data_IF_061306570730
#
_entry.id   IF_061306570730
#
_cell.length_a   1.000
_cell.length_b   1.000
_cell.length_c   1.000
_cell.angle_alpha   90.00
_cell.angle_beta   90.00
_cell.angle_gamma   90.00
#
_symmetry.space_group_name_H-M   'P 1'
#
loop_
_entity.id
_entity.type
_entity.pdbx_description
1 polymer ?
#
# COMPACT_ATOMS: atom_id res chain seq x y z
N UNK A 1 23.31 -1.48 -18.95
CA UNK A 1 24.07 -0.44 -17.61
C UNK A 1 23.96 0.16 -16.37
N UNK A 2 24.34 -1.01 -15.77
CA UNK A 2 24.17 -0.69 -14.05
C UNK A 2 23.88 0.67 -13.25
N UNK A 3 22.54 0.27 -12.63
CA UNK A 3 21.50 1.17 -11.70
C UNK A 3 22.45 0.85 -10.15
N UNK A 4 23.50 2.05 -9.82
CA UNK A 4 23.96 1.66 -8.69
C UNK A 4 23.00 2.04 -7.26
N UNK A 5 22.68 1.48 -6.43
CA UNK A 5 22.00 1.40 -5.46
C UNK A 5 23.26 2.30 -4.24
N UNK A 6 22.34 3.69 -3.66
CA UNK A 6 22.83 4.16 -2.85
C UNK A 6 22.70 4.17 -1.45
N UNK A 7 23.34 2.71 -0.61
CA UNK A 7 23.01 2.17 0.47
C UNK A 7 23.35 3.39 1.80
N UNK A 8 23.11 3.95 2.46
CA UNK A 8 23.28 4.71 3.51
C UNK A 8 23.70 3.86 4.72
N UNK A 9 24.94 3.66 5.02
CA UNK A 9 25.37 3.19 6.50
C UNK A 9 25.26 3.76 7.63
N UNK A 10 24.48 3.20 8.30
CA UNK A 10 24.65 3.59 9.74
C UNK A 10 25.08 2.50 10.46
N UNK A 11 26.15 2.26 10.72
CA UNK A 11 27.09 1.47 11.50
C UNK A 11 26.12 1.78 13.14
N UNK A 12 26.39 0.61 13.96
CA UNK A 12 25.75 0.69 15.24
C UNK A 12 26.50 -0.83 16.04
N UNK A 13 27.81 -0.93 16.10
CA UNK A 13 28.48 -2.07 16.80
C UNK A 13 27.19 -3.08 17.84
N UNK A 14 27.11 -4.19 17.44
CA UNK A 14 26.68 -5.03 18.66
C UNK A 14 27.09 -6.58 18.35
N UNK A 15 27.56 -7.46 18.42
CA UNK A 15 28.06 -8.15 18.05
C UNK A 15 27.85 -9.68 18.45
N UNK A 16 27.92 -10.30 17.13
CA UNK A 16 27.82 -12.01 17.58
C UNK A 16 26.28 -13.47 17.19
N UNK A 17 25.18 -12.22 17.37
CA UNK A 17 23.85 -13.15 17.11
C UNK A 17 23.41 -13.05 15.44
N UNK A 18 23.59 -12.08 15.15
CA UNK A 18 23.11 -11.81 13.53
C UNK A 18 23.64 -12.79 12.45
N UNK A 19 24.59 -13.73 12.33
CA UNK A 19 24.64 -14.49 11.10
C UNK A 19 24.06 -15.75 11.05
N UNK A 20 23.70 -16.30 12.15
CA UNK A 20 22.08 -17.41 11.75
C UNK A 20 21.24 -16.93 11.43
N UNK A 21 20.92 -15.97 11.81
CA UNK A 21 19.56 -15.43 11.43
C UNK A 21 19.16 -15.31 10.08
N UNK A 22 19.91 -14.52 9.37
CA UNK A 22 19.88 -14.36 8.12
C UNK A 22 20.09 -15.11 7.42
N UNK A 23 20.29 -16.14 7.24
CA UNK A 23 20.97 -17.63 6.22
C UNK A 23 19.70 -18.38 5.85
N UNK A 24 19.09 -18.39 7.09
CA UNK A 24 17.83 -18.65 7.45
C UNK A 24 16.64 -18.25 6.99
N UNK A 25 16.39 -16.64 6.94
CA UNK A 25 15.84 -15.94 6.57
C UNK A 25 15.38 -15.68 5.24
N UNK A 26 16.71 -15.94 4.52
CA UNK A 26 16.97 -16.26 2.63
C UNK A 26 16.26 -16.73 2.03
N UNK A 27 16.48 -17.81 2.70
CA UNK A 27 15.18 -19.16 2.26
C UNK A 27 13.91 -19.03 1.98
N UNK A 28 13.79 -18.74 3.62
CA UNK A 28 12.14 -18.31 3.42
C UNK A 28 11.34 -17.19 2.76
N UNK A 29 12.63 -16.25 2.64
CA UNK A 29 11.66 -15.16 1.63
C UNK A 29 11.31 -15.14 0.43
N UNK A 30 11.62 -16.37 -0.29
CA UNK A 30 11.60 -16.61 -1.66
C UNK A 30 9.77 -17.34 -1.53
N UNK A 31 9.46 -17.70 -0.55
CA UNK A 31 8.46 -18.03 -0.50
C UNK A 31 6.87 -18.08 -0.63
N UNK A 32 6.97 -16.75 -0.29
CA UNK A 32 5.14 -16.31 0.38
C UNK A 32 5.02 -15.21 -1.12
N UNK A 33 6.00 -13.64 -1.48
CA UNK A 33 5.70 -13.10 -2.96
C UNK A 33 5.83 -13.51 -3.99
N UNK A 34 7.10 -15.24 -3.81
CA UNK A 34 7.20 -15.29 -5.64
C UNK A 34 5.94 -16.52 -5.63
N UNK A 35 5.53 -17.03 -4.79
CA UNK A 35 4.42 -17.95 -5.29
C UNK A 35 2.83 -16.54 -5.61
N UNK A 36 2.83 -15.80 -5.27
CA UNK A 36 1.80 -14.51 -6.19
C UNK A 36 2.30 -14.00 -6.82
N UNK A 37 3.82 -13.32 -7.36
CA UNK A 37 4.08 -12.56 -8.42
C UNK A 37 3.33 -12.74 -9.80
N UNK A 38 2.73 -14.06 -10.21
CA UNK A 38 2.39 -13.81 -11.39
C UNK A 38 1.00 -12.68 -11.05
N UNK A 39 0.13 -12.78 -10.32
CA UNK A 39 -0.97 -12.13 -9.81
C UNK A 39 -0.81 -10.62 -9.94
N UNK A 40 0.61 -9.87 -10.25
CA UNK A 40 0.48 -8.48 -10.07
C UNK A 40 0.31 -8.41 -11.64
N UNK A 41 0.60 -8.94 -12.46
CA UNK A 41 0.38 -8.86 -13.91
C UNK A 41 -1.00 -8.46 -14.35
N UNK A 42 -2.01 -9.29 -13.27
CA UNK A 42 -3.51 -9.15 -13.45
C UNK A 42 -4.39 -8.26 -12.55
N UNK A 43 -3.27 -7.31 -11.57
CA UNK A 43 -4.04 -6.99 -10.82
C UNK A 43 -5.12 -5.63 -10.95
N UNK A 44 -6.26 -5.68 -10.64
CA UNK A 44 -7.38 -4.96 -11.12
C UNK A 44 -8.28 -5.57 -12.43
N UNK A 45 -7.63 -6.75 -12.92
CA UNK A 45 -8.95 -7.10 -13.96
C UNK A 45 -10.06 -7.38 -13.23
N UNK A 46 -10.06 -8.17 -11.88
CA UNK A 46 -11.65 -8.30 -11.47
C UNK A 46 -12.33 -7.43 -10.40
N UNK A 47 -11.17 -6.36 -10.49
CA UNK A 47 -11.34 -5.19 -9.29
C UNK A 47 -12.76 -4.57 -9.58
N UNK A 48 -13.71 -4.23 -9.18
CA UNK A 48 -15.00 -3.13 -8.96
C UNK A 48 -14.62 -1.80 -8.55
N UNK A 49 -13.96 -1.58 -8.04
CA UNK A 49 -12.70 -0.50 -8.00
C UNK A 49 -13.21 0.70 -9.12
N UNK A 50 -14.29 1.57 -9.30
CA UNK A 50 -14.61 3.09 -9.72
C UNK A 50 -14.75 4.53 -9.32
N UNK A 51 -13.85 4.79 -9.98
CA UNK A 51 -13.81 6.71 -9.77
C UNK A 51 -14.11 7.26 -10.73
N UNK A 52 -14.94 8.51 -9.67
CA UNK A 52 -15.35 9.45 -10.57
C UNK A 52 -14.67 10.73 -10.26
N UNK A 53 -14.41 11.59 -11.44
CA UNK A 53 -13.80 12.95 -11.00
C UNK A 53 -15.38 13.74 -11.10
N UNK A 54 -15.48 14.66 -9.67
CA UNK A 54 -16.82 15.30 -9.30
C UNK A 54 -16.32 16.80 -9.81
N UNK A 55 -14.87 17.34 -9.57
CA UNK A 55 -14.53 18.46 -10.27
C UNK A 55 -13.05 18.75 -10.38
N UNK A 56 -12.44 19.91 -10.85
CA UNK A 56 -10.93 20.26 -11.31
C UNK A 56 -10.93 20.58 -13.01
N UNK A 57 -10.10 20.94 -13.52
CA UNK A 57 -8.62 20.78 -12.78
C UNK A 57 -8.58 22.11 -11.48
N UNK A 58 -8.33 22.58 -10.56
CA UNK A 58 -8.16 23.59 -9.64
C UNK A 58 -6.54 24.04 -9.45
N UNK A 59 -5.77 25.02 -9.87
CA UNK A 59 -4.85 25.19 -9.76
C UNK A 59 -4.30 25.18 -8.35
N UNK A 60 -3.50 24.23 -7.53
CA UNK A 60 -2.90 24.14 -6.07
C UNK A 60 -1.44 25.06 -6.34
N UNK A 61 -0.72 24.87 -5.01
CA UNK A 61 0.62 25.05 -4.64
C UNK A 61 0.66 23.51 -3.60
N UNK A 62 1.75 22.82 -4.29
CA UNK A 62 1.72 21.46 -3.56
C UNK A 62 3.06 21.60 -2.22
N UNK A 63 2.74 20.27 -1.70
CA UNK A 63 4.37 20.57 -0.82
C UNK A 63 4.43 21.60 -0.08
N UNK A 64 2.73 22.05 0.56
CA UNK A 64 2.69 23.40 1.32
C UNK A 64 3.24 24.74 0.93
N UNK A 65 3.08 24.53 -0.31
CA UNK A 65 3.08 26.04 -1.14
C UNK A 65 4.23 26.33 -1.97
N UNK A 66 4.99 25.00 -2.11
CA UNK A 66 6.25 25.32 -2.66
C UNK A 66 6.51 25.16 -4.25
N UNK A 67 5.21 24.09 -4.76
CA UNK A 67 5.43 23.19 -6.51
C UNK A 67 4.13 23.89 -6.72
N UNK A 68 3.56 24.34 -8.32
CA UNK A 68 2.34 23.96 -8.77
C UNK A 68 2.41 22.75 -9.18
N UNK A 69 1.16 23.05 -9.46
CA UNK A 69 0.55 21.58 -9.79
C UNK A 69 -1.23 22.00 -9.60
N UNK A 70 -2.05 20.86 -9.95
CA UNK A 70 -3.70 21.13 -10.35
C UNK A 70 -3.86 19.52 -9.82
N UNK A 71 -5.44 20.19 -9.00
CA UNK A 71 -5.98 19.19 -8.19
C UNK A 71 -7.44 19.04 -8.73
N UNK A 72 -7.73 18.03 -9.03
CA UNK A 72 -9.37 17.52 -8.95
C UNK A 72 -9.71 16.90 -7.51
N UNK A 73 -11.26 16.88 -7.42
CA UNK A 73 -11.87 16.12 -6.62
C UNK A 73 -12.43 14.97 -7.52
N UNK A 74 -12.65 13.93 -6.87
CA UNK A 74 -13.11 12.51 -7.10
C UNK A 74 -13.70 11.63 -5.84
N UNK A 75 -14.53 10.57 -6.58
CA UNK A 75 -15.76 9.95 -5.62
C UNK A 75 -15.09 8.47 -5.93
N UNK A 76 -15.26 7.31 -5.40
CA UNK A 76 -15.41 5.86 -5.56
C UNK A 76 -16.60 5.61 -4.03
N UNK A 77 -17.58 4.89 -4.27
CA UNK A 77 -18.84 4.79 -3.21
C UNK A 77 -18.53 6.19 -2.93
N UNK A 78 -18.91 5.23 -1.38
CA UNK A 78 -18.79 7.03 -0.81
C UNK A 78 -18.15 7.88 -0.01
N UNK A 79 -16.69 7.30 -0.55
CA UNK A 79 -15.47 7.86 -0.37
C UNK A 79 -14.79 9.00 -1.43
N UNK A 80 -14.40 9.76 -0.59
CA UNK A 80 -14.36 11.64 -1.27
C UNK A 80 -12.88 11.93 -1.23
N UNK A 81 -11.85 12.32 -2.26
CA UNK A 81 -10.32 11.92 -2.01
C UNK A 81 -10.10 13.07 -3.14
N UNK A 82 -8.83 13.59 -3.06
CA UNK A 82 -8.39 14.60 -3.98
C UNK A 82 -7.24 13.86 -4.87
N UNK A 83 -7.26 14.59 -5.91
CA UNK A 83 -6.02 13.90 -6.66
C UNK A 83 -5.01 14.94 -7.24
N UNK A 84 -3.61 14.93 -7.32
CA UNK A 84 -3.35 16.32 -7.59
C UNK A 84 -2.00 15.84 -8.33
N UNK A 85 -1.67 16.68 -9.46
CA UNK A 85 -0.49 16.73 -10.19
C UNK A 85 0.42 17.65 -10.79
N UNK A 86 1.79 17.48 -10.06
CA UNK A 86 2.49 18.62 -10.57
C UNK A 86 2.62 19.00 -11.90
N UNK A 87 2.60 20.84 -11.94
CA UNK A 87 2.94 21.19 -13.28
C UNK A 87 3.89 20.71 -13.99
N UNK A 88 3.81 20.34 -15.33
CA UNK A 88 4.34 20.06 -16.20
C UNK A 88 5.01 18.10 -16.11
N UNK A 89 4.41 17.46 -15.15
CA UNK A 89 4.45 16.18 -15.16
C UNK A 89 3.32 15.28 -16.16
N UNK A 90 4.28 14.72 -17.21
CA UNK A 90 3.37 13.94 -18.69
C UNK A 90 2.45 12.66 -18.05
N UNK A 91 1.49 13.35 -16.98
CA UNK A 91 0.24 12.08 -16.83
C UNK A 91 -0.80 13.10 -17.06
N UNK A 92 -1.49 12.20 -17.71
CA UNK A 92 -3.35 12.75 -17.07
C UNK A 92 -3.65 12.06 -16.12
N UNK A 93 -4.99 12.68 -15.34
CA UNK A 93 -5.55 12.56 -14.16
C UNK A 93 -6.65 11.11 -14.70
N UNK A 94 -6.42 10.89 -15.97
CA UNK A 94 -7.63 9.49 -16.41
C UNK A 94 -6.61 8.49 -15.61
N UNK A 95 -4.95 8.72 -16.73
CA UNK A 95 -4.18 7.93 -16.41
C UNK A 95 -3.73 7.56 -15.18
N UNK A 96 -3.98 8.46 -14.10
CA UNK A 96 -3.91 8.31 -12.57
C UNK A 96 -5.17 7.55 -12.47
N UNK A 97 -6.13 7.65 -12.57
CA UNK A 97 -7.49 6.86 -12.55
C UNK A 97 -7.13 5.41 -12.64
N UNK A 98 -6.83 5.56 -13.60
CA UNK A 98 -7.11 3.81 -14.29
C UNK A 98 -6.16 2.49 -13.33
N UNK A 99 -5.28 3.74 -12.55
CA UNK A 99 -4.18 2.75 -11.75
C UNK A 99 -4.75 2.65 -10.53
N UNK A 100 -5.62 3.86 -10.44
CA UNK A 100 -6.20 3.82 -8.65
C UNK A 100 -6.97 2.58 -8.74
N UNK A 101 -7.98 2.48 -9.81
CA UNK A 101 -8.98 1.60 -9.99
C UNK A 101 -8.46 0.20 -10.03
N UNK A 102 -7.29 -0.31 -10.12
CA UNK A 102 -6.46 -1.43 -9.85
C UNK A 102 -6.55 -1.75 -8.74
N UNK A 103 -6.63 -1.17 -7.61
CA UNK A 103 -6.21 -1.68 -6.15
C UNK A 103 -8.11 -1.71 -5.71
N UNK A 104 -8.58 -3.16 -5.37
CA UNK A 104 -9.31 -3.47 -4.26
C UNK A 104 -10.50 -2.42 -3.72
N UNK A 105 -11.58 -2.56 -3.69
CA UNK A 105 -12.07 -1.20 -2.85
C UNK A 105 -12.06 -0.99 -1.65
N UNK A 106 -11.65 -2.18 -0.49
CA UNK A 106 -11.05 -1.70 0.77
C UNK A 106 -9.88 -0.78 0.60
N UNK A 107 -8.82 -0.98 -0.17
CA UNK A 107 -8.01 0.39 -0.40
C UNK A 107 -8.11 1.80 -0.45
N UNK A 108 -9.20 1.95 -1.11
CA UNK A 108 -9.82 3.34 -1.70
C UNK A 108 -9.59 4.13 -0.24
N UNK A 109 -10.27 3.42 0.69
CA UNK A 109 -10.16 4.40 2.33
C UNK A 109 -8.92 5.21 2.39
N UNK A 110 -7.88 4.57 2.10
CA UNK A 110 -6.52 5.54 2.40
C UNK A 110 -6.39 6.60 1.54
N UNK A 111 -7.17 6.85 0.49
CA UNK A 111 -7.34 7.62 -0.39
C UNK A 111 -7.99 8.99 0.18
N UNK A 112 -9.24 8.44 0.96
CA UNK A 112 -9.89 9.74 1.83
C UNK A 112 -9.10 9.62 2.94
N UNK A 113 -8.28 9.25 3.85
CA UNK A 113 -7.66 9.46 4.94
C UNK A 113 -6.65 10.44 4.43
N UNK A 114 -5.43 9.91 2.76
CA UNK A 114 -4.90 10.97 3.12
C UNK A 114 -5.12 12.33 2.62
N UNK A 115 -6.28 12.39 1.36
CA UNK A 115 -7.21 13.67 1.44
C UNK A 115 -7.80 14.28 2.88
N UNK A 116 -8.40 13.88 4.03
CA UNK A 116 -8.42 14.65 4.76
C UNK A 116 -7.21 15.43 5.40
N UNK A 117 -6.39 14.77 5.86
CA UNK A 117 -5.16 15.04 6.42
C UNK A 117 -4.37 15.97 5.53
N UNK A 118 -4.46 16.09 3.96
CA UNK A 118 -3.68 17.21 3.30
C UNK A 118 -4.14 17.97 2.14
N UNK A 119 -3.88 18.89 1.81
CA UNK A 119 -4.87 19.74 0.35
C UNK A 119 -4.23 18.63 -1.06
N UNK A 120 -3.02 18.39 -0.75
CA UNK A 120 -2.35 17.34 -1.83
C UNK A 120 -3.49 16.16 -2.14
N UNK A 121 -3.53 15.63 -1.35
CA UNK A 121 -4.26 14.09 -1.24
C UNK A 121 -2.87 12.98 -1.54
N UNK A 122 -3.68 12.46 -2.87
CA UNK A 122 -3.07 11.34 -3.56
C UNK A 122 -2.15 12.32 -4.60
N UNK A 123 -1.31 12.43 -4.66
CA UNK A 123 -0.14 13.63 -5.43
C UNK A 123 1.19 12.75 -6.23
N UNK A 124 1.08 13.59 -7.52
CA UNK A 124 2.00 12.99 -8.37
C UNK A 124 3.14 13.61 -8.70
N UNK A 125 4.03 13.69 -8.20
CA UNK A 125 5.49 14.51 -8.47
C UNK A 125 6.19 14.02 -9.62
N UNK A 126 7.48 15.33 -9.75
CA UNK A 126 8.21 14.91 -11.03
C UNK A 126 9.34 13.87 -10.90
N UNK A 127 9.78 14.14 -9.65
CA UNK A 127 10.54 13.48 -8.76
C UNK A 127 10.44 13.25 -7.30
N UNK A 128 11.04 12.15 -6.51
CA UNK A 128 10.54 12.03 -5.30
C UNK A 128 12.40 11.40 -4.07
N UNK A 129 13.50 12.19 -5.10
CA UNK A 129 14.71 11.92 -4.71
C UNK A 129 14.81 10.47 -5.07
N UNK A 130 14.68 9.74 -5.74
CA UNK A 130 15.06 8.67 -6.13
C UNK A 130 14.01 7.31 -5.80
N UNK A 131 13.25 7.96 -4.69
CA UNK A 131 11.90 6.96 -4.72
C UNK A 131 11.46 6.89 -5.65
N UNK A 132 10.38 5.79 -5.82
CA UNK A 132 9.03 5.44 -6.53
C UNK A 132 7.86 5.81 -6.41
N UNK A 133 7.61 6.20 -4.80
CA UNK A 133 6.57 6.22 -4.03
C UNK A 133 6.68 6.66 -2.65
N UNK A 134 6.00 7.23 -1.89
CA UNK A 134 5.85 7.34 -0.72
C UNK A 134 4.67 7.55 0.64
N UNK A 135 4.32 6.82 0.85
CA UNK A 135 3.40 6.40 1.99
C UNK A 135 2.94 6.88 3.18
N UNK A 136 2.25 7.33 3.81
CA UNK A 136 1.57 7.66 5.32
C UNK A 136 0.19 8.15 5.63
N UNK A 137 0.28 8.18 6.59
CA UNK A 137 -1.36 8.95 7.20
C UNK A 137 -1.34 10.75 6.35
N UNK A 138 -0.13 11.39 6.02
CA UNK A 138 -0.94 12.69 5.63
C UNK A 138 -0.21 12.78 3.86
N UNK A 139 0.28 11.50 3.22
CA UNK A 139 0.43 11.68 2.18
C UNK A 139 0.79 10.09 1.58
N UNK A 140 0.14 10.25 0.02
CA UNK A 140 0.18 9.11 -0.65
C UNK A 140 1.21 10.15 -2.21
N UNK A 141 2.38 10.02 -1.86
CA UNK A 141 3.24 10.22 -2.85
C UNK A 141 3.80 9.70 -3.92
N UNK A 142 3.88 9.66 -5.33
CA UNK A 142 4.03 9.25 -6.70
C UNK A 142 4.80 9.40 -7.49
N UNK A 143 5.24 8.61 -8.31
CA UNK A 143 6.06 9.67 -9.71
C UNK A 143 5.22 8.84 -10.56
N UNK A 144 5.22 9.72 -11.92
CA UNK A 144 4.26 9.27 -13.16
C UNK A 144 4.67 7.94 -13.47
N UNK A 145 5.81 7.37 -13.05
CA UNK A 145 5.80 5.77 -13.27
C UNK A 145 5.55 4.28 -12.71
N UNK A 146 4.69 4.69 -11.41
CA UNK A 146 4.76 3.99 -9.98
C UNK A 146 3.48 3.56 -10.85
N UNK A 147 3.71 2.12 -10.70
CA UNK A 147 2.90 1.21 -10.62
C UNK A 147 1.75 0.62 -9.68
N UNK A 148 0.57 0.13 -10.09
CA UNK A 148 -0.23 -0.83 -9.39
C UNK A 148 0.08 -1.54 -7.43
N UNK A 149 1.02 -2.27 -7.77
CA UNK A 149 1.59 -2.74 -7.08
C UNK A 149 2.42 -1.87 -5.76
N UNK A 150 3.07 -0.96 -6.52
CA UNK A 150 4.00 0.26 -5.33
C UNK A 150 2.68 1.19 -4.92
N UNK A 151 1.65 1.52 -5.84
CA UNK A 151 0.76 1.93 -5.09
C UNK A 151 -0.18 1.17 -3.70
N UNK A 152 -0.42 -0.15 -3.92
CA UNK A 152 -0.97 -1.16 -2.91
C UNK A 152 0.07 -1.38 -1.63
N UNK A 153 1.36 -1.25 -1.62
CA UNK A 153 2.38 -0.78 -1.06
C UNK A 153 2.37 0.75 0.39
N UNK A 154 2.43 1.59 -0.15
CA UNK A 154 1.96 2.97 0.24
C UNK A 154 0.41 2.84 1.06
N UNK A 155 -0.28 2.44 -0.18
CA UNK A 155 -1.76 2.48 0.80
C UNK A 155 -1.32 1.25 2.29
N UNK A 156 -0.84 0.48 1.95
CA UNK A 156 -0.34 -0.24 3.77
C UNK A 156 0.48 0.58 4.99
N UNK A 157 1.02 0.88 4.24
CA UNK A 157 1.51 2.35 5.06
C UNK A 157 0.46 3.49 5.45
N UNK A 158 -0.29 4.02 4.67
CA UNK A 158 -1.31 4.69 4.63
C UNK A 158 -2.56 4.02 6.51
N UNK A 159 -2.91 3.36 5.73
CA UNK A 159 -3.26 2.33 6.44
C UNK A 159 -3.47 2.17 7.92
N UNK A 160 -2.16 1.36 8.15
CA UNK A 160 -1.50 1.17 9.08
C UNK A 160 -1.17 1.82 10.34
N UNK A 161 -0.76 3.62 9.74
CA UNK A 161 -0.57 4.60 10.55
C UNK A 161 -2.07 5.24 11.13
N UNK A 162 -3.26 5.34 10.14
CA UNK A 162 -4.87 5.16 10.32
C UNK A 162 -4.92 4.37 11.84
N UNK A 163 -4.91 3.42 11.21
CA UNK A 163 -4.92 2.14 12.88
C UNK A 163 -4.26 2.26 14.09
N UNK A 164 -3.28 3.05 14.10
CA UNK A 164 -2.64 3.46 14.92
C UNK A 164 -3.14 4.70 15.88
N UNK A 165 -4.40 5.62 15.56
CA UNK A 165 -5.01 6.45 16.48
C UNK A 165 -5.88 5.27 17.52
N UNK A 166 -6.98 4.09 16.44
CA UNK A 166 -8.02 3.27 17.68
C UNK A 166 -6.62 2.31 18.07
N UNK A 167 -5.07 1.84 17.80
CA UNK A 167 -4.67 0.77 18.41
C UNK A 167 -3.14 1.24 18.54
N UNK A 168 -2.62 2.38 19.41
CA UNK A 168 -1.32 2.33 19.13
C UNK A 168 -0.47 1.25 19.11
N UNK A 169 -0.54 0.36 19.61
CA UNK A 169 -0.33 -0.94 19.90
C UNK A 169 0.05 -2.11 18.26
N UNK A 170 -0.23 -1.48 16.95
CA UNK A 170 -0.61 -1.76 15.94
C UNK A 170 0.73 -2.37 15.71
N UNK A 171 1.94 -1.90 15.53
CA UNK A 171 3.79 -1.94 15.40
C UNK A 171 3.66 -3.50 16.17
N UNK A 172 3.32 -3.59 17.40
CA UNK A 172 4.10 -4.49 18.42
C UNK A 172 3.27 -5.31 17.73
N UNK A 173 2.19 -5.48 17.49
CA UNK A 173 1.27 -6.39 17.11
C UNK A 173 1.47 -7.51 15.62
N UNK A 174 1.78 -6.39 14.65
CA UNK A 174 2.87 -6.72 13.33
C UNK A 174 4.04 -7.61 13.51
N UNK A 175 5.03 -6.89 14.25
CA UNK A 175 6.26 -7.66 14.88
C UNK A 175 5.45 -9.62 15.63
N UNK A 176 5.18 -9.30 16.35
CA UNK A 176 4.37 -10.24 17.23
C UNK A 176 3.57 -11.69 16.08
N UNK A 177 2.87 -10.74 14.76
CA UNK A 177 2.42 -11.85 14.02
C UNK A 177 3.44 -12.18 13.11
N UNK A 178 4.69 -11.68 12.88
CA UNK A 178 5.31 -11.58 11.73
C UNK A 178 7.01 -13.12 12.88
N UNK A 179 6.40 -12.65 13.83
CA UNK A 179 7.37 -13.66 14.48
C UNK A 179 6.41 -14.96 14.41
N UNK A 180 4.94 -15.10 14.73
CA UNK A 180 4.46 -16.39 15.15
C UNK A 180 4.24 -16.82 13.76
N UNK A 181 3.91 -16.42 12.27
CA UNK A 181 3.66 -16.85 10.93
C UNK A 181 5.46 -17.56 10.23
N UNK A 182 6.51 -16.97 11.22
CA UNK A 182 7.83 -17.21 10.98
C UNK A 182 7.98 -17.78 9.10
N UNK A 183 7.64 -16.61 8.41
CA UNK A 183 7.79 -16.40 7.16
C UNK A 183 8.11 -15.35 6.88
N UNK A 184 8.77 -15.04 5.62
CA UNK A 184 9.67 -13.76 4.65
C UNK A 184 8.25 -13.66 4.18
N UNK A 185 7.77 -12.31 3.65
CA UNK A 185 7.25 -11.97 2.62
C UNK A 185 7.88 -11.25 1.64
N UNK A 186 8.76 -10.59 1.85
CA UNK A 186 9.68 -10.13 0.51
C UNK A 186 10.98 -10.01 1.01
N UNK A 187 12.05 -9.94 0.03
CA UNK A 187 13.34 -9.25 0.69
C UNK A 187 13.38 -8.01 1.32
N UNK A 188 12.23 -7.03 0.32
CA UNK A 188 12.56 -5.54 0.95
C UNK A 188 11.71 -5.68 2.51
N UNK A 189 10.94 -6.52 3.04
CA UNK A 189 10.22 -6.36 4.35
C UNK A 189 11.10 -7.03 5.53
N UNK A 190 12.19 -7.68 4.97
CA UNK A 190 13.21 -8.83 5.85
C UNK A 190 13.99 -7.69 5.93
N UNK A 191 14.87 -6.59 4.84
CA UNK A 191 15.92 -5.75 4.99
C UNK A 191 15.59 -4.78 5.32
N UNK A 192 14.30 -4.03 5.54
CA UNK A 192 13.92 -2.99 6.20
C UNK A 192 12.61 -3.27 6.80
N UNK A 193 12.30 -3.78 8.00
CA UNK A 193 11.42 -4.68 9.19
C UNK A 193 10.32 -3.59 9.15
N UNK A 194 10.06 -2.37 9.19
CA UNK A 194 8.85 -1.90 9.13
C UNK A 194 7.94 -1.86 7.65
N UNK A 195 8.81 -2.34 6.33
CA UNK A 195 8.30 -2.29 5.32
C UNK A 195 7.53 -3.68 4.99
N UNK A 196 7.48 -4.99 6.22
CA UNK A 196 6.86 -5.83 5.92
C UNK A 196 5.27 -5.71 5.58
N UNK A 197 4.95 -4.44 6.48
CA UNK A 197 3.61 -4.62 5.96
C UNK A 197 2.95 -3.93 5.17
N UNK A 198 3.62 -3.40 4.75
CA UNK A 198 3.71 -2.79 3.10
C UNK A 198 3.82 -3.69 2.06
N UNK A 199 4.28 -4.35 2.50
CA UNK A 199 5.00 -5.81 1.48
C UNK A 199 3.78 -6.70 1.55
N UNK A 200 3.38 -6.98 2.67
CA UNK A 200 1.87 -7.53 2.58
C UNK A 200 0.77 -7.03 2.43
N UNK A 201 0.50 -5.95 2.45
CA UNK A 201 -0.82 -5.11 1.61
C UNK A 201 -0.24 -5.17 0.00
N UNK A 202 0.60 -5.49 -0.53
CA UNK A 202 0.98 -5.84 -1.79
C UNK A 202 0.68 -6.87 -2.28
N UNK A 203 1.01 -7.43 -2.02
CA UNK A 203 0.44 -9.66 -1.63
C UNK A 203 -0.99 -9.53 -1.52
N UNK A 204 -1.46 -9.03 -0.63
CA UNK A 204 -2.67 -9.16 -0.09
C UNK A 204 -4.05 -8.30 -1.15
N UNK A 205 -3.43 -7.22 -1.64
CA UNK A 205 -4.44 -7.25 -2.90
C UNK A 205 -4.23 -7.60 -4.15
N UNK A 206 -3.36 -8.29 -4.37
CA UNK A 206 -3.10 -9.08 -5.83
C UNK A 206 -3.95 -10.43 -5.29
N UNK A 207 -3.81 -11.16 -4.38
CA UNK A 207 -4.86 -12.15 -3.95
C UNK A 207 -5.94 -11.76 -4.02
N UNK A 208 -6.65 -10.57 -3.21
CA UNK A 208 -7.98 -10.33 -3.09
C UNK A 208 -8.44 -10.20 -4.83
N UNK A 209 -7.98 -8.99 -5.50
CA UNK A 209 -8.47 -9.23 -6.66
C UNK A 209 -7.98 -10.52 -7.65
N UNK A 210 -7.85 -11.38 -7.19
CA UNK A 210 -7.57 -13.04 -7.76
C UNK A 210 -8.72 -13.41 -7.08
N UNK A 211 -9.10 -13.48 -6.14
CA UNK A 211 -10.47 -14.02 -5.50
C UNK A 211 -10.20 -15.12 -4.69
N UNK A 212 -10.83 -15.30 -4.00
CA UNK A 212 -10.88 -16.30 -2.09
C UNK A 212 -10.21 -17.59 -2.50
N UNK A 213 -9.46 -18.50 -3.22
CA UNK A 213 -8.79 -19.29 -3.72
C UNK A 213 -7.15 -19.07 -3.19
N UNK A 214 -6.79 -17.88 -3.58
CA UNK A 214 -5.45 -17.25 -3.82
C UNK A 214 -5.23 -16.36 -2.04
N UNK A 215 -6.57 -15.69 -1.41
CA UNK A 215 -6.79 -15.02 -0.04
C UNK A 215 -6.79 -16.57 0.72
N UNK A 216 -7.23 -17.60 0.26
CA UNK A 216 -7.57 -18.68 1.54
C UNK A 216 -5.56 -19.48 1.20
N UNK A 217 -5.18 -19.18 0.21
CA UNK A 217 -3.34 -19.74 0.18
C UNK A 217 -2.88 -18.71 0.89
N UNK A 218 -2.86 -17.39 0.61
CA UNK A 218 -2.02 -16.60 1.65
C UNK A 218 -2.43 -16.43 2.90
N UNK A 219 -3.90 -16.77 3.50
CA UNK A 219 -4.03 -17.11 4.82
C UNK A 219 -3.26 -18.13 5.43
N UNK A 220 -3.25 -18.99 4.84
CA UNK A 220 -2.47 -20.59 5.44
C UNK A 220 -1.05 -20.42 4.91
N UNK A 221 -0.50 -19.57 4.64
CA UNK A 221 1.23 -18.99 4.50
C UNK A 221 1.09 -18.08 5.31
N UNK A 222 0.50 -17.28 5.80
CA UNK A 222 0.85 -16.14 7.31
C UNK A 222 -0.30 -16.09 7.63
N UNK A 223 -1.05 -16.59 8.80
CA UNK A 223 -2.35 -16.77 9.09
C UNK A 223 -2.63 -15.31 10.14
N UNK A 224 -1.00 -15.00 10.97
CA UNK A 224 -1.60 -14.13 11.74
C UNK A 224 -1.07 -12.49 11.22
N UNK A 225 -0.05 -12.49 10.30
CA UNK A 225 -0.40 -11.29 9.53
C UNK A 225 -1.51 -11.20 8.96
N UNK A 226 -2.33 -12.24 8.05
CA UNK A 226 -3.51 -12.08 7.21
C UNK A 226 -4.40 -11.63 7.90
N UNK A 227 -4.81 -12.24 9.81
CA UNK A 227 -5.95 -11.87 10.39
C UNK A 227 -5.63 -10.22 10.81
N UNK A 228 -4.34 -10.07 11.50
CA UNK A 228 -3.94 -8.50 12.00
C UNK A 228 -4.16 -7.41 10.57
N UNK A 229 -3.91 -7.78 9.11
CA UNK A 229 -4.66 -6.87 8.08
C UNK A 229 -5.62 -6.44 7.73
N UNK A 230 -6.50 -8.22 7.83
CA UNK A 230 -8.14 -7.82 7.27
C UNK A 230 -8.58 -7.06 8.82
N UNK A 231 -7.90 -7.22 10.30
CA UNK A 231 -8.51 -6.30 11.24
C UNK A 231 -7.76 -4.08 10.86
N UNK A 232 -7.19 -4.35 10.63
CA UNK A 232 -6.42 -2.98 10.01
C UNK A 232 -7.76 -2.38 8.47
N UNK A 233 -7.45 -3.22 7.80
CA UNK A 233 -8.71 -2.72 6.69
C UNK A 233 -9.98 -2.53 7.18
N UNK A 234 -11.10 -3.25 8.26
CA UNK A 234 -11.98 -3.31 8.73
C UNK A 234 -12.20 -2.50 9.69
N UNK A 235 -10.87 -1.94 10.32
CA UNK A 235 -11.21 -0.45 11.71
C UNK A 235 -11.53 0.42 11.56
N UNK A 236 -12.00 0.65 10.01
CA UNK A 236 -12.94 2.05 9.54
C UNK A 236 -14.68 1.16 9.34
N UNK A 237 -15.08 1.39 9.99
CA UNK A 237 -16.76 1.31 9.78
C UNK A 237 -17.38 1.45 8.20
N UNK A 238 -16.92 -0.19 7.94
CA UNK A 238 -17.64 -0.41 6.53
C UNK A 238 -19.10 -0.64 7.40
N UNK A 239 -20.13 0.66 7.02
CA UNK A 239 -21.19 -0.06 7.55
C UNK A 239 -21.96 -1.26 7.05
N UNK A 240 -22.78 -1.77 7.69
CA UNK A 240 -22.78 -3.32 7.15
C UNK A 240 -23.81 -3.36 6.31
N UNK A 241 -23.88 -2.46 5.77
CA UNK A 241 -24.38 -2.25 3.85
C UNK A 241 -23.44 -2.72 2.95
N UNK A 242 -22.23 -2.00 3.13
CA UNK A 242 -20.86 -2.07 2.41
C UNK A 242 -20.18 -3.84 2.97
N UNK A 243 -20.79 -4.48 3.63
CA UNK A 243 -20.42 -6.00 4.13
C UNK A 243 -20.56 -6.55 2.97
N UNK A 244 -21.81 -6.41 2.57
CA UNK A 244 -22.76 -7.75 1.57
C UNK A 244 -21.63 -7.72 0.20
N UNK A 245 -20.90 -6.83 -0.18
CA UNK A 245 -19.44 -6.66 -1.26
C UNK A 245 -18.34 -7.72 -0.81
N UNK A 246 -18.32 -7.87 0.51
CA UNK A 246 -17.06 -9.08 0.57
C UNK A 246 -18.40 -10.50 0.27
N UNK A 247 -17.36 -11.47 -0.20
CA UNK A 247 -18.10 -12.46 -0.44
C UNK A 247 -18.19 -13.22 1.04
N UNK A 248 -19.35 -13.51 1.37
CA UNK A 248 -19.63 -14.34 2.64
C UNK A 248 -19.32 -15.55 2.18
N UNK A 249 -18.67 -15.96 3.56
CA UNK A 249 -18.29 -17.59 3.29
C UNK A 249 -19.27 -18.19 3.38
N UNK A 250 -20.04 -19.32 3.14
CA UNK A 250 -21.08 -19.65 3.26
C UNK A 250 -20.90 -21.13 3.83
N UNK A 251 -20.75 -21.19 5.14
CA UNK A 251 -20.32 -22.22 5.95
C UNK A 251 -20.49 -23.53 5.20
#
# INVERSE_FOLDING_TARGET
LIAAAVAIACLAASGGLSTVYAADTKEKQQQVEQQFRHLYRTIGEKSSTKIKLISGPEAIKMRNGRVPGKRWFATSGQFKFKLTIQDGVDLKVEKLIERLEKLPLPYVRAYEVVSDEKEDGIAVYKSLGGASAHGGKQYINIIPGAGPMVLAHEVGHTLEQKAKESDPEILDKWEAAIEADKVSISNYGDQVRHEDLGEFSKVYAACLDAGEAQLSKLRKLSPARFKLWESILNDGDLSAEDSEVLPRTKN
#
